data_IF_183519248514
#
_entry.id   IF_183519248514
#
_cell.length_a   1.000
_cell.length_b   1.000
_cell.length_c   1.000
_cell.angle_alpha   90.00
_cell.angle_beta   90.00
_cell.angle_gamma   90.00
#
_symmetry.space_group_name_H-M   'P 1'
#
loop_
_entity.id
_entity.type
_entity.pdbx_description
1 polymer ?
#
# COMPACT_ATOMS: atom_id res chain seq x y z
N UNK A 1 27.27 9.85 43.40
CA UNK A 1 26.20 9.04 43.74
C UNK A 1 25.30 9.88 43.50
N UNK A 2 25.10 10.09 41.55
CA UNK A 2 23.39 10.12 41.27
C UNK A 2 23.19 10.00 40.45
N UNK A 3 24.03 9.24 39.49
CA UNK A 3 24.08 8.86 37.85
C UNK A 3 24.27 7.06 37.77
N UNK A 4 23.94 6.62 38.56
CA UNK A 4 23.78 5.08 38.43
C UNK A 4 22.38 4.64 38.96
N UNK A 5 20.90 4.94 38.69
CA UNK A 5 20.13 4.81 39.47
C UNK A 5 19.13 4.47 38.29
N UNK A 6 19.14 5.51 37.21
CA UNK A 6 18.09 6.02 35.77
C UNK A 6 18.40 4.63 35.19
N UNK A 7 19.69 3.83 35.23
CA UNK A 7 19.74 2.49 34.02
C UNK A 7 19.12 1.04 34.56
N UNK A 8 18.46 1.35 35.82
CA UNK A 8 17.95 0.05 36.17
C UNK A 8 16.34 0.04 35.86
N UNK A 9 15.56 0.89 35.26
CA UNK A 9 14.61 0.84 34.62
C UNK A 9 13.90 0.65 33.12
N UNK A 10 15.20 0.30 32.74
CA UNK A 10 15.32 -0.05 31.16
C UNK A 10 14.78 -1.26 30.51
N UNK A 11 14.15 -1.83 31.84
CA UNK A 11 14.26 -3.18 31.51
C UNK A 11 12.92 -4.21 31.46
N UNK A 12 11.97 -3.57 31.66
CA UNK A 12 10.69 -3.90 31.38
C UNK A 12 9.56 -3.69 31.17
N UNK A 13 9.79 -3.19 29.50
CA UNK A 13 9.02 -2.91 27.98
C UNK A 13 8.96 -3.98 27.30
N UNK A 14 9.40 -4.78 27.14
CA UNK A 14 8.97 -6.26 26.22
C UNK A 14 7.57 -6.08 25.91
N UNK A 15 6.81 -4.94 25.25
CA UNK A 15 5.64 -4.90 24.84
C UNK A 15 5.54 -6.13 23.62
N UNK A 16 4.46 -7.18 23.93
CA UNK A 16 3.72 -8.21 23.35
C UNK A 16 4.15 -8.02 21.93
N UNK A 17 3.76 -9.14 21.13
CA UNK A 17 3.66 -9.03 19.68
C UNK A 17 2.10 -8.87 19.76
N UNK A 18 1.52 -7.27 19.50
CA UNK A 18 0.09 -7.34 19.23
C UNK A 18 -0.32 -7.87 18.34
N UNK A 19 -1.29 -9.32 18.81
CA UNK A 19 -1.70 -10.39 18.06
C UNK A 19 -3.28 -9.58 17.90
N UNK A 20 -3.63 -9.46 16.34
CA UNK A 20 -5.11 -8.99 16.04
C UNK A 20 -6.20 -9.85 16.34
N UNK A 21 -7.37 -9.46 17.00
CA UNK A 21 -8.24 -9.79 17.64
C UNK A 21 -8.92 -11.29 16.16
N UNK A 22 -9.43 -11.77 16.18
CA UNK A 22 -10.00 -12.38 14.61
C UNK A 22 -11.01 -11.94 14.83
N UNK A 23 -11.88 -11.69 13.74
CA UNK A 23 -13.37 -11.35 13.49
C UNK A 23 -14.61 -11.36 14.32
N UNK A 24 -14.77 -12.47 15.27
CA UNK A 24 -15.04 -12.83 16.19
C UNK A 24 -14.93 -13.00 17.14
N UNK A 25 -13.15 -12.64 17.57
CA UNK A 25 -13.10 -11.54 18.97
C UNK A 25 -13.00 -9.70 19.02
N UNK A 26 -13.63 -9.58 17.95
CA UNK A 26 -13.83 -8.19 17.49
C UNK A 26 -14.83 -7.79 18.07
N UNK A 27 -16.11 -8.60 17.28
CA UNK A 27 -17.74 -8.74 17.35
C UNK A 27 -18.04 -9.02 18.48
N UNK A 28 -17.39 -10.15 19.24
CA UNK A 28 -18.04 -10.28 21.14
C UNK A 28 -17.55 -9.34 21.98
N UNK A 29 -16.65 -8.80 21.62
CA UNK A 29 -16.12 -7.19 22.58
C UNK A 29 -16.88 -5.79 22.22
N UNK A 30 -17.15 -5.61 21.11
CA UNK A 30 -18.53 -4.95 20.15
C UNK A 30 -19.97 -5.39 21.37
N UNK A 31 -20.68 -6.33 20.98
CA UNK A 31 -21.42 -6.96 21.51
C UNK A 31 -21.61 -6.74 23.24
N UNK A 32 -19.84 -6.78 23.49
CA UNK A 32 -20.57 -6.96 25.41
C UNK A 32 -20.37 -5.40 25.49
N UNK A 33 -19.79 -4.69 24.88
CA UNK A 33 -19.71 -3.08 25.33
C UNK A 33 -21.16 -2.51 24.72
N UNK A 34 -21.95 -3.38 23.96
CA UNK A 34 -23.74 -3.01 24.13
C UNK A 34 -24.83 -3.77 25.11
N UNK A 35 -24.58 -5.07 25.94
CA UNK A 35 -25.10 -5.10 26.77
C UNK A 35 -25.17 -4.87 28.12
N UNK A 36 -23.75 -4.11 28.09
CA UNK A 36 -23.53 -3.34 29.49
C UNK A 36 -24.02 -1.92 29.83
N UNK A 37 -25.33 -1.44 28.86
CA UNK A 37 -26.00 -0.39 29.11
C UNK A 37 -27.21 -0.31 29.33
N UNK A 38 -28.40 -1.70 29.79
CA UNK A 38 -29.02 -1.58 30.38
C UNK A 38 -29.55 -2.07 32.45
N UNK A 39 -28.03 -1.18 32.69
CA UNK A 39 -28.94 -0.80 34.37
C UNK A 39 -29.46 0.40 34.53
N UNK A 40 -30.82 0.57 34.56
CA UNK A 40 -31.48 1.22 35.54
C UNK A 40 -33.02 1.70 34.86
N UNK A 41 -33.78 1.26 35.71
CA UNK A 41 -35.12 1.85 35.75
C UNK A 41 -36.06 0.39 36.27
N UNK A 42 -35.99 0.86 38.10
CA UNK A 42 -36.98 -0.33 37.92
C UNK A 42 -38.65 0.19 38.38
N UNK A 43 -39.82 -0.13 37.63
CA UNK A 43 -40.73 -0.51 38.04
C UNK A 43 -42.08 -1.59 37.84
N UNK A 44 -42.88 -1.96 38.85
CA UNK A 44 -44.00 -2.87 38.68
C UNK A 44 -44.69 -3.19 37.35
N UNK A 45 -44.79 -4.37 37.45
CA UNK A 45 -46.03 -5.22 37.19
C UNK A 45 -47.36 -4.85 36.11
N UNK A 46 -47.86 -6.15 35.84
CA UNK A 46 -49.19 -6.58 34.90
C UNK A 46 -49.11 -6.75 33.51
N UNK A 47 -49.77 -8.60 32.97
CA UNK A 47 -49.95 -8.63 32.03
C UNK A 47 -50.84 -8.17 30.72
N UNK A 48 -50.72 -7.24 29.95
CA UNK A 48 -51.62 -7.47 28.93
C UNK A 48 -50.51 -7.87 27.32
N UNK A 49 -50.70 -9.45 27.26
CA UNK A 49 -50.67 -9.87 26.06
C UNK A 49 -51.18 -9.46 24.99
N UNK A 50 -51.04 -8.63 24.08
CA UNK A 50 -51.67 -7.82 22.84
C UNK A 50 -50.22 -7.85 21.71
N UNK A 51 -48.88 -7.90 21.46
CA UNK A 51 -48.14 -7.75 20.54
C UNK A 51 -47.53 -8.78 20.62
N UNK A 52 -46.74 -8.64 19.23
CA UNK A 52 -46.33 -9.64 18.53
C UNK A 52 -44.68 -9.83 19.36
N UNK A 53 -44.55 -11.19 19.60
CA UNK A 53 -43.13 -11.35 19.84
C UNK A 53 -41.84 -11.59 18.98
N UNK A 54 -42.28 -10.34 18.04
CA UNK A 54 -40.96 -10.66 16.86
C UNK A 54 -40.07 -9.71 17.77
N UNK A 55 -38.66 -10.25 18.26
CA UNK A 55 -37.80 -9.35 18.67
C UNK A 55 -37.29 -8.26 16.78
N UNK A 56 -37.28 -7.11 17.09
CA UNK A 56 -36.61 -6.65 16.15
C UNK A 56 -35.49 -7.04 15.04
N UNK A 57 -36.29 -8.03 14.01
CA UNK A 57 -35.32 -7.87 13.02
C UNK A 57 -34.45 -6.59 12.80
N UNK A 58 -33.28 -6.54 13.43
CA UNK A 58 -32.54 -5.77 13.06
C UNK A 58 -32.02 -6.06 11.54
N UNK A 59 -32.16 -5.74 10.43
CA UNK A 59 -32.11 -6.06 9.30
C UNK A 59 -30.60 -6.37 9.27
N UNK A 60 -30.28 -7.66 9.57
CA UNK A 60 -29.48 -8.30 8.52
C UNK A 60 -28.33 -7.44 7.59
N UNK A 61 -27.93 -6.14 8.09
CA UNK A 61 -27.16 -5.25 6.92
C UNK A 61 -25.94 -6.32 7.52
N UNK A 62 -24.99 -6.67 6.33
CA UNK A 62 -24.48 -7.30 6.12
C UNK A 62 -23.13 -6.22 6.92
N UNK A 63 -22.45 -6.66 7.71
CA UNK A 63 -21.41 -5.35 8.68
C UNK A 63 -20.41 -5.44 7.77
N UNK A 64 -20.18 -6.52 6.80
CA UNK A 64 -19.03 -6.76 5.99
C UNK A 64 -19.40 -5.54 4.67
N UNK A 65 -20.16 -4.82 4.36
CA UNK A 65 -20.42 -3.58 3.80
C UNK A 65 -19.25 -2.29 3.35
N UNK A 66 -18.91 -1.70 4.33
CA UNK A 66 -18.25 -1.04 4.23
C UNK A 66 -16.56 -1.36 4.65
N UNK A 67 -15.48 -1.47 2.98
CA UNK A 67 -14.57 -1.45 3.81
C UNK A 67 -13.63 -0.64 4.83
N UNK A 68 -13.52 -1.91 6.28
CA UNK A 68 -13.03 -0.93 7.22
C UNK A 68 -11.77 -0.36 6.90
N UNK A 69 -11.55 0.84 7.79
CA UNK A 69 -9.92 1.43 7.30
C UNK A 69 -8.75 -0.01 8.01
N UNK A 70 -7.88 -0.03 6.72
CA UNK A 70 -6.74 -1.13 7.80
C UNK A 70 -6.49 -0.98 9.50
N UNK A 71 -6.22 -1.99 9.93
CA UNK A 71 -5.67 -1.46 11.15
C UNK A 71 -4.52 -1.05 11.69
N UNK A 72 -4.10 -0.17 11.91
CA UNK A 72 -3.22 0.99 12.70
C UNK A 72 -3.18 1.96 11.83
N UNK A 73 -3.65 2.18 9.99
CA UNK A 73 -3.94 3.01 9.12
C UNK A 73 -4.69 4.54 9.42
N UNK A 74 -4.74 5.19 8.96
CA UNK A 74 -5.57 6.37 9.33
C UNK A 74 -6.44 6.33 7.82
N UNK A 75 -7.73 6.48 7.27
CA UNK A 75 -8.41 6.64 6.58
C UNK A 75 -9.58 8.11 6.20
N UNK A 76 -8.97 8.80 5.82
CA UNK A 76 -9.86 9.85 5.22
C UNK A 76 -10.21 10.11 3.71
N UNK A 77 -12.29 10.12 3.33
CA UNK A 77 -12.10 10.02 2.33
C UNK A 77 -11.57 9.31 1.38
N UNK A 78 -11.16 9.51 0.30
CA UNK A 78 -10.52 8.13 -0.76
C UNK A 78 -8.72 8.05 -0.59
N UNK A 79 -8.50 8.45 0.59
CA UNK A 79 -6.76 8.26 1.04
C UNK A 79 -6.97 7.52 2.06
N UNK A 80 -5.62 6.21 1.88
CA UNK A 80 -5.43 5.45 3.22
C UNK A 80 -4.18 5.86 3.40
N UNK A 81 -3.28 6.46 5.11
CA UNK A 81 -2.54 6.72 5.50
C UNK A 81 -1.86 5.17 6.30
N UNK A 82 -0.80 4.87 5.81
CA UNK A 82 -0.11 3.59 6.69
C UNK A 82 1.20 3.91 6.91
N UNK A 83 1.71 5.31 6.47
CA UNK A 83 2.81 5.52 7.00
C UNK A 83 4.01 5.22 8.07
N UNK A 84 5.01 4.68 8.42
CA UNK A 84 5.78 4.96 9.32
C UNK A 84 4.88 3.85 10.14
N UNK A 85 4.34 2.85 10.52
CA UNK A 85 3.77 1.77 11.32
C UNK A 85 4.86 0.47 10.89
N UNK A 86 5.83 0.85 10.61
CA UNK A 86 6.85 -0.58 10.57
C UNK A 86 6.08 -1.66 9.45
N UNK A 87 5.10 -1.90 9.21
CA UNK A 87 4.72 -2.75 8.41
C UNK A 87 5.95 -3.82 7.43
N UNK A 88 5.49 -4.70 7.79
CA UNK A 88 6.58 -5.79 6.55
C UNK A 88 5.55 -6.22 5.41
N UNK A 89 4.40 -5.92 5.38
CA UNK A 89 3.60 -6.40 4.17
C UNK A 89 2.22 -5.13 4.27
N UNK A 90 1.69 -5.50 2.77
CA UNK A 90 0.60 -4.37 2.20
C UNK A 90 -0.73 -5.13 3.53
N UNK A 91 -1.04 -4.08 3.38
CA UNK A 91 -2.46 -3.99 4.92
C UNK A 91 -3.83 -4.61 3.80
N UNK A 92 -4.29 -5.54 5.01
CA UNK A 92 -5.45 -5.90 4.33
C UNK A 92 -6.85 -5.36 4.65
N UNK A 93 -7.50 -5.01 3.96
CA UNK A 93 -8.83 -4.52 3.99
C UNK A 93 -8.67 -3.40 3.56
N UNK A 94 -7.29 -2.48 2.49
CA UNK A 94 -7.94 -1.29 1.77
C UNK A 94 -9.38 -0.98 0.70
N UNK A 95 -9.63 0.06 1.67
CA UNK A 95 -11.30 0.30 0.99
C UNK A 95 -11.27 0.31 -0.72
N UNK A 96 -11.97 -0.32 -1.61
CA UNK A 96 -12.19 -0.54 -2.57
C UNK A 96 -12.28 1.36 -3.44
N UNK A 97 -12.93 1.99 -3.02
CA UNK A 97 -12.79 3.26 -3.51
C UNK A 97 -11.46 3.95 -3.31
N UNK A 98 -10.75 3.94 -2.60
CA UNK A 98 -9.42 4.20 -2.26
C UNK A 98 -8.42 4.94 -3.89
N UNK A 99 -8.25 6.15 -3.71
CA UNK A 99 -7.76 6.80 -4.69
C UNK A 99 -5.99 6.63 -4.38
N UNK A 100 -6.04 6.74 -3.41
CA UNK A 100 -4.38 7.31 -2.80
C UNK A 100 -3.94 5.68 -1.57
N UNK A 101 -2.98 5.58 -1.74
CA UNK A 101 -2.31 4.46 -1.15
C UNK A 101 -1.24 4.99 0.07
N UNK A 102 -0.93 5.30 0.98
CA UNK A 102 0.67 5.52 1.72
C UNK A 102 0.89 4.73 2.67
N UNK A 103 1.85 4.09 2.13
CA UNK A 103 2.74 2.96 2.80
C UNK A 103 3.94 3.29 2.79
N UNK A 104 4.69 4.58 2.79
CA UNK A 104 6.33 4.80 3.32
C UNK A 104 6.47 4.63 3.92
N UNK A 105 8.08 4.49 4.19
CA UNK A 105 8.64 4.19 5.46
C UNK A 105 8.05 3.16 6.12
N UNK A 106 8.13 2.21 6.02
CA UNK A 106 7.63 0.88 5.97
C UNK A 106 9.06 -0.26 6.18
N UNK A 107 8.66 -1.54 6.52
CA UNK A 107 9.39 -2.63 6.35
C UNK A 107 8.92 -3.46 5.33
N UNK A 108 8.06 -3.21 4.31
CA UNK A 108 7.53 -4.28 3.26
C UNK A 108 8.39 -4.81 2.13
N UNK A 109 8.84 -6.10 2.08
CA UNK A 109 9.61 -6.89 1.31
C UNK A 109 9.85 -6.90 -0.04
N UNK A 110 7.73 -7.66 0.37
CA UNK A 110 7.39 -8.12 -1.11
C UNK A 110 5.88 -7.23 -1.28
N UNK A 111 5.47 -7.34 -2.60
CA UNK A 111 4.34 -6.78 -3.26
C UNK A 111 3.40 -8.40 -4.08
N UNK A 112 2.51 -8.74 -3.49
CA UNK A 112 1.90 -10.17 -3.10
C UNK A 112 0.74 -10.14 -4.99
N UNK A 113 0.27 -10.58 -5.94
CA UNK A 113 -0.76 -10.37 -6.71
C UNK A 113 -1.94 -10.09 -6.49
N UNK A 114 -2.14 -9.96 -4.96
CA UNK A 114 -3.46 -9.79 -4.41
C UNK A 114 -3.67 -8.58 -3.60
N UNK A 115 -2.47 -8.14 -3.33
CA UNK A 115 -2.54 -7.15 -2.31
C UNK A 115 -3.43 -5.55 -2.63
N UNK A 116 -3.11 -5.35 -4.39
CA UNK A 116 -3.92 -4.12 -4.58
C UNK A 116 -5.03 -4.27 -5.67
N UNK A 117 -5.75 -6.07 -5.30
CA UNK A 117 -6.49 -6.60 -5.76
C UNK A 117 -8.17 -6.14 -5.59
N UNK A 118 -8.69 -5.11 -6.80
CA UNK A 118 -10.07 -4.39 -6.48
C UNK A 118 -9.65 -2.79 -6.49
N UNK A 119 -8.78 -2.53 -5.99
CA UNK A 119 -8.89 -1.26 -5.95
C UNK A 119 -8.51 -0.13 -7.36
N UNK A 120 -9.77 -0.62 -8.06
CA UNK A 120 -9.91 0.17 -9.13
C UNK A 120 -10.52 1.46 -9.74
N UNK A 121 -10.32 2.29 -8.62
CA UNK A 121 -10.25 3.22 -8.32
C UNK A 121 -8.98 3.96 -8.24
N UNK A 122 -7.72 3.15 -7.91
CA UNK A 122 -6.92 3.68 -7.42
C UNK A 122 -5.68 4.37 -8.56
N UNK A 123 -5.57 5.91 -7.15
CA UNK A 123 -4.19 6.93 -8.72
C UNK A 123 -3.35 6.54 -8.22
N UNK A 124 -2.90 6.76 -6.78
CA UNK A 124 -1.45 7.33 -6.55
C UNK A 124 -1.35 5.78 -5.27
N UNK A 125 -0.20 5.02 -5.76
CA UNK A 125 0.75 4.38 -4.81
C UNK A 125 2.17 5.05 -4.24
N UNK A 126 2.06 5.05 -3.12
CA UNK A 126 3.62 5.63 -2.23
C UNK A 126 4.00 4.71 -1.49
N UNK A 127 5.70 3.93 -2.20
CA UNK A 127 6.13 2.35 -1.61
C UNK A 127 7.34 3.30 -1.24
N UNK A 128 7.73 4.41 -1.14
CA UNK A 128 9.08 4.81 -0.84
C UNK A 128 9.92 4.59 0.49
N UNK A 129 10.75 4.91 0.32
CA UNK A 129 11.71 4.45 1.40
C UNK A 129 11.34 2.69 2.58
N UNK A 130 11.13 1.44 1.59
CA UNK A 130 10.83 0.03 1.85
C UNK A 130 11.60 -0.85 1.69
N UNK A 131 11.68 -2.18 2.20
CA UNK A 131 12.46 -2.55 1.89
C UNK A 131 12.48 -4.05 0.40
N UNK A 132 11.25 -3.49 -0.72
CA UNK A 132 10.99 -4.12 -1.73
C UNK A 132 12.18 -4.68 -2.16
N UNK A 133 12.31 -6.01 -2.55
CA UNK A 133 13.18 -6.78 -3.16
C UNK A 133 12.35 -7.17 -4.65
N UNK A 134 10.99 -7.56 -4.49
CA UNK A 134 9.81 -8.24 -5.44
C UNK A 134 8.72 -7.54 -5.63
N UNK A 135 8.24 -7.55 -6.99
CA UNK A 135 7.30 -7.16 -6.99
C UNK A 135 6.26 -8.30 -7.98
N UNK A 136 4.93 -8.77 -7.55
CA UNK A 136 4.55 -10.28 -8.61
C UNK A 136 4.46 -9.00 -9.72
N UNK A 137 4.43 -10.05 -11.02
CA UNK A 137 4.25 -9.84 -12.21
C UNK A 137 2.96 -9.19 -12.46
N UNK A 138 1.96 -9.52 -11.37
CA UNK A 138 0.07 -9.63 -11.56
C UNK A 138 -0.62 -8.06 -10.66
N UNK A 139 0.51 -7.73 -9.81
CA UNK A 139 0.27 -7.15 -8.66
C UNK A 139 -0.65 -6.00 -9.03
N UNK A 140 -0.56 -5.24 -10.05
CA UNK A 140 -1.31 -3.83 -10.96
C UNK A 140 -1.91 -4.31 -12.00
N UNK A 141 -2.53 -5.92 -12.12
CA UNK A 141 -3.59 -5.74 -13.57
C UNK A 141 -4.94 -5.33 -13.17
N UNK A 142 -5.62 -5.14 -11.50
CA UNK A 142 -6.47 -4.20 -11.73
C UNK A 142 -6.59 -2.79 -11.49
N UNK A 143 -5.47 -2.17 -11.30
CA UNK A 143 -5.52 -1.23 -11.01
C UNK A 143 -5.09 -0.12 -12.34
N UNK A 144 -6.66 -0.55 -13.30
CA UNK A 144 -6.03 0.37 -14.59
C UNK A 144 -6.38 1.59 -14.64
N UNK A 145 -6.56 2.61 -13.24
CA UNK A 145 -6.59 4.44 -13.22
C UNK A 145 -5.22 4.87 -12.61
N UNK A 146 -4.43 3.68 -12.08
CA UNK A 146 -2.94 3.99 -11.53
C UNK A 146 -1.70 5.04 -12.25
N UNK A 147 -1.92 6.55 -11.55
CA UNK A 147 -1.03 7.52 -12.57
C UNK A 147 0.29 7.28 -11.82
N UNK A 148 -0.05 7.47 -10.35
CA UNK A 148 1.48 7.97 -9.84
C UNK A 148 2.10 6.63 -9.37
N UNK A 149 3.11 5.95 -9.37
CA UNK A 149 3.96 5.20 -8.31
C UNK A 149 5.26 5.06 -8.06
N UNK A 150 5.18 5.54 -6.86
CA UNK A 150 6.14 5.87 -6.04
C UNK A 150 7.36 4.66 -5.54
N UNK A 151 8.28 4.19 -5.65
CA UNK A 151 9.27 2.86 -5.50
C UNK A 151 10.73 3.44 -5.07
N UNK A 152 10.96 4.80 -4.92
CA UNK A 152 12.08 4.77 -4.65
C UNK A 152 12.74 4.47 -3.17
N UNK A 153 14.00 4.66 -3.14
CA UNK A 153 14.70 3.74 -1.67
C UNK A 153 14.35 2.19 -1.19
N UNK A 154 14.34 1.68 -2.39
CA UNK A 154 14.23 0.55 -2.06
C UNK A 154 15.33 -0.42 -2.59
N UNK A 155 15.19 -2.18 -2.87
CA UNK A 155 16.29 -2.97 -3.21
C UNK A 155 15.69 -3.78 -4.61
N UNK A 156 14.63 -3.08 -5.49
CA UNK A 156 14.25 -3.41 -6.63
C UNK A 156 15.70 -3.57 -7.62
N UNK A 157 15.92 -5.30 -8.10
CA UNK A 157 16.73 -5.33 -9.36
C UNK A 157 17.00 -4.74 -10.40
N UNK A 158 14.90 -4.90 -10.76
CA UNK A 158 14.62 -4.97 -11.92
C UNK A 158 13.52 -4.20 -11.80
N UNK A 159 13.00 -3.32 -12.92
CA UNK A 159 11.88 -2.65 -13.27
C UNK A 159 10.32 -3.46 -13.22
N UNK A 160 9.37 -3.09 -12.47
CA UNK A 160 7.90 -4.55 -12.51
C UNK A 160 7.76 -4.34 -13.76
N UNK A 161 7.59 -6.17 -13.81
CA UNK A 161 6.83 -6.14 -15.37
C UNK A 161 4.90 -5.88 -15.40
N UNK A 162 4.64 -5.45 -16.14
CA UNK A 162 3.35 -5.17 -16.42
C UNK A 162 2.86 -4.32 -15.74
N UNK A 163 3.93 -2.89 -15.89
CA UNK A 163 3.05 -1.66 -14.72
C UNK A 163 1.85 -1.23 -15.78
N UNK A 164 0.75 -0.89 -15.21
CA UNK A 164 -0.16 0.21 -15.76
C UNK A 164 0.37 1.14 -16.72
N UNK A 165 -0.75 0.45 -18.22
CA UNK A 165 -0.46 1.41 -19.33
C UNK A 165 -0.71 2.84 -18.82
N UNK A 166 -2.03 3.52 -17.91
CA UNK A 166 -2.26 4.34 -17.64
C UNK A 166 -0.88 5.54 -16.59
N UNK A 167 0.13 4.26 -16.53
CA UNK A 167 0.89 5.32 -15.49
C UNK A 167 1.69 6.53 -16.39
N UNK A 168 1.41 7.71 -15.09
CA UNK A 168 1.96 9.05 -15.85
C UNK A 168 3.34 9.38 -15.15
N UNK A 169 3.29 8.76 -13.91
CA UNK A 169 4.43 9.12 -13.19
C UNK A 169 5.12 8.06 -12.62
N UNK A 170 6.41 7.60 -13.16
CA UNK A 170 7.33 6.35 -11.89
C UNK A 170 8.36 7.05 -11.38
N UNK A 171 8.41 6.87 -10.35
CA UNK A 171 9.85 7.32 -9.38
C UNK A 171 10.52 6.00 -8.86
N UNK A 172 11.60 5.70 -9.37
CA UNK A 172 12.06 4.59 -8.80
C UNK A 172 13.93 4.54 -8.60
N UNK A 173 14.15 5.58 -8.34
CA UNK A 173 15.53 5.92 -7.93
C UNK A 173 15.77 5.27 -6.79
N UNK A 174 17.58 5.44 -6.48
CA UNK A 174 17.90 4.71 -5.29
C UNK A 174 17.16 3.09 -5.51
N UNK A 175 17.21 2.44 -6.40
CA UNK A 175 17.27 1.02 -6.42
C UNK A 175 18.31 0.47 -6.81
N UNK A 176 18.35 -1.13 -7.27
CA UNK A 176 19.12 -1.47 -7.90
C UNK A 176 18.66 -2.16 -9.32
N UNK A 177 18.24 -1.51 -9.69
CA UNK A 177 17.77 -1.40 -11.50
C UNK A 177 19.43 -1.64 -12.11
N UNK A 178 19.56 -2.83 -12.71
CA UNK A 178 20.84 -2.88 -13.15
C UNK A 178 20.28 -3.29 -15.08
N UNK A 179 19.24 -3.61 -15.27
CA UNK A 179 18.67 -3.58 -16.50
C UNK A 179 17.65 -3.11 -16.78
N UNK A 180 16.97 -2.56 -18.38
CA UNK A 180 15.88 -1.99 -18.29
C UNK A 180 15.62 -3.26 -19.92
N UNK A 181 14.87 -3.55 -19.96
CA UNK A 181 14.51 -4.76 -20.91
C UNK A 181 13.87 -3.93 -22.07
N UNK A 182 13.93 -4.92 -23.57
CA UNK A 182 13.37 -4.61 -24.65
C UNK A 182 11.72 -3.94 -24.17
N UNK A 183 10.90 -3.58 -24.36
CA UNK A 183 9.17 -3.20 -23.71
C UNK A 183 9.06 -2.92 -23.23
N UNK A 184 9.75 -2.54 -22.46
CA UNK A 184 9.82 -2.63 -21.02
C UNK A 184 8.30 -1.44 -20.30
N UNK A 185 8.43 -0.60 -21.48
CA UNK A 185 7.58 0.50 -21.64
C UNK A 185 6.30 1.09 -22.52
N UNK A 186 6.64 -0.50 -23.50
CA UNK A 186 5.61 -0.34 -24.71
C UNK A 186 4.20 0.01 -24.39
N UNK A 187 3.79 1.50 -25.33
CA UNK A 187 2.30 1.42 -25.01
C UNK A 187 1.90 2.09 -23.67
N UNK A 188 2.89 2.68 -22.98
CA UNK A 188 2.70 3.76 -22.08
C UNK A 188 2.67 5.61 -22.46
N UNK A 189 1.81 5.52 -23.21
CA UNK A 189 1.73 6.64 -23.79
C UNK A 189 1.36 7.68 -22.71
N UNK A 190 0.95 7.81 -21.95
CA UNK A 190 0.75 8.69 -20.51
C UNK A 190 1.84 8.81 -19.89
N UNK A 191 2.48 7.99 -20.16
CA UNK A 191 4.16 8.65 -18.83
C UNK A 191 4.91 9.71 -18.95
N UNK A 192 4.78 10.47 -18.29
CA UNK A 192 5.46 11.92 -18.70
C UNK A 192 6.63 12.09 -17.96
N UNK A 193 6.41 11.29 -16.75
CA UNK A 193 8.00 11.48 -15.50
C UNK A 193 8.53 10.11 -15.35
N UNK A 194 9.69 9.83 -15.75
CA UNK A 194 10.53 8.59 -15.50
C UNK A 194 11.82 9.25 -14.37
N UNK A 195 11.52 8.78 -13.48
CA UNK A 195 13.07 9.47 -12.41
C UNK A 195 13.58 7.89 -11.93
N UNK A 196 15.03 7.29 -12.21
CA UNK A 196 15.64 6.14 -11.77
C UNK A 196 17.09 6.50 -11.66
N UNK A 197 17.15 7.81 -11.50
CA UNK A 197 18.85 8.29 -11.18
C UNK A 197 19.05 7.20 -9.35
N UNK A 198 20.39 7.33 -9.51
CA UNK A 198 21.02 6.40 -8.33
C UNK A 198 20.53 4.67 -8.65
N UNK A 199 20.71 4.23 -9.52
CA UNK A 199 20.44 2.84 -9.50
C UNK A 199 21.98 2.46 -10.70
N UNK A 200 22.67 1.12 -10.99
CA UNK A 200 23.68 0.76 -11.22
C UNK A 200 23.36 0.27 -12.89
N UNK A 201 23.11 0.78 -13.01
CA UNK A 201 22.64 1.13 -14.38
C UNK A 201 23.97 1.23 -15.52
N UNK A 202 24.28 0.56 -16.23
CA UNK A 202 25.44 0.37 -17.24
C UNK A 202 25.36 0.57 -18.07
N UNK A 203 25.67 0.95 -19.84
CA UNK A 203 25.31 0.89 -21.29
C UNK A 203 25.14 0.06 -21.80
N UNK A 204 25.24 -1.38 -21.12
CA UNK A 204 24.76 -2.60 -21.62
C UNK A 204 23.83 -2.94 -20.65
N UNK A 205 23.21 -2.11 -19.77
CA UNK A 205 22.12 -2.56 -19.14
C UNK A 205 20.67 -1.96 -19.91
N UNK A 206 20.95 -0.97 -20.59
CA UNK A 206 19.60 -0.88 -21.36
C UNK A 206 19.42 -1.08 -22.88
N UNK A 207 18.70 -2.22 -22.90
CA UNK A 207 18.52 -2.74 -24.29
C UNK A 207 17.90 -2.22 -25.37
N UNK A 208 18.07 -2.45 -26.63
CA UNK A 208 17.81 -2.22 -28.05
C UNK A 208 16.16 -2.01 -27.92
N UNK A 209 15.37 -0.73 -28.09
CA UNK A 209 13.47 -0.34 -27.99
C UNK A 209 13.62 -0.50 -26.68
N UNK A 210 14.05 -0.40 -25.63
CA UNK A 210 13.85 -0.22 -24.17
C UNK A 210 12.68 0.68 -24.06
N UNK A 211 13.09 2.17 -24.94
CA UNK A 211 12.03 3.14 -24.85
C UNK A 211 11.39 3.75 -26.13
N UNK A 212 11.41 2.33 -27.24
CA UNK A 212 10.25 2.29 -27.71
C UNK A 212 8.46 2.74 -27.89
N UNK A 213 8.13 3.44 -28.46
CA UNK A 213 7.14 3.62 -28.38
C UNK A 213 6.68 4.39 -27.37
N UNK A 214 7.40 4.76 -25.93
CA UNK A 214 6.95 5.46 -24.94
C UNK A 214 7.25 6.89 -25.36
N UNK A 215 6.10 8.42 -24.66
CA UNK A 215 6.26 9.51 -24.71
C UNK A 215 6.58 10.18 -23.85
N UNK A 216 7.79 10.03 -22.89
CA UNK A 216 8.09 10.90 -21.68
C UNK A 216 8.85 11.98 -22.17
N UNK A 217 8.15 13.47 -21.32
CA UNK A 217 8.40 14.39 -21.61
C UNK A 217 9.96 14.86 -20.42
N UNK A 218 9.87 14.12 -19.09
CA UNK A 218 11.39 13.61 -18.03
C UNK A 218 11.66 12.82 -17.77
N UNK A 219 12.84 11.91 -18.28
CA UNK A 219 13.73 11.53 -17.77
C UNK A 219 14.20 11.88 -17.46
N UNK A 220 14.92 11.22 -16.38
CA UNK A 220 16.20 11.30 -15.32
C UNK A 220 17.11 10.06 -14.70
N UNK A 221 18.43 9.91 -15.54
CA UNK A 221 19.24 8.94 -15.02
C UNK A 221 20.38 9.44 -14.92
N UNK A 222 20.40 10.55 -13.58
CA UNK A 222 21.82 10.80 -12.74
C UNK A 222 22.11 9.60 -11.90
N UNK A 223 23.38 9.73 -11.93
CA UNK A 223 24.39 8.55 -10.69
C UNK A 223 23.99 7.34 -11.14
N UNK A 224 24.13 6.96 -12.55
CA UNK A 224 24.04 5.68 -13.08
C UNK A 224 25.90 5.44 -12.97
N UNK A 225 25.98 4.16 -14.09
CA UNK A 225 27.12 3.66 -14.06
C UNK A 225 27.21 4.06 -15.64
N UNK A 226 27.11 4.91 -16.04
CA UNK A 226 26.83 5.16 -17.69
C UNK A 226 27.89 6.10 -18.23
N UNK A 227 28.94 5.23 -19.04
CA UNK A 227 29.83 5.41 -19.00
C UNK A 227 29.66 6.71 -20.48
N UNK A 228 29.00 6.45 -21.34
CA UNK A 228 28.03 7.33 -22.70
C UNK A 228 26.66 7.51 -22.59
N UNK A 229 26.33 8.31 -23.34
CA UNK A 229 24.63 8.62 -23.71
C UNK A 229 24.61 7.44 -24.49
N UNK A 230 23.76 6.73 -23.85
CA UNK A 230 22.87 5.55 -24.88
C UNK A 230 21.91 6.14 -25.93
N UNK A 231 22.65 7.19 -26.95
CA UNK A 231 21.50 7.49 -28.14
C UNK A 231 20.87 6.95 -28.74
N UNK A 232 20.89 5.22 -29.17
CA UNK A 232 20.37 4.41 -29.61
C UNK A 232 18.88 3.91 -28.96
N UNK A 233 19.27 4.38 -27.72
CA UNK A 233 18.23 3.56 -27.28
C UNK A 233 17.20 4.56 -26.39
N UNK A 234 17.33 5.95 -26.39
CA UNK A 234 16.30 7.12 -25.52
C UNK A 234 15.59 7.34 -26.75
N UNK A 235 14.11 8.09 -26.19
CA UNK A 235 13.00 8.54 -26.95
C UNK A 235 13.33 9.33 -28.16
N UNK A 236 13.25 9.81 -29.17
CA UNK A 236 13.32 10.86 -30.19
C UNK A 236 12.40 11.79 -29.39
N UNK A 237 13.14 12.96 -29.23
CA UNK A 237 12.45 14.21 -29.21
C UNK A 237 11.92 15.26 -29.88
#
# INVERSE_FOLDING_TARGET
>A
MKEYVLLLFLGLCSAKPFFSPSHTALKNMMLKDMEDTDDDDDEEEEDNSLFPTREPRIPFFPFDLFPMCPFGCQCYSRVVHCSDLGLTSVPTNIPFDTRMVDLQNNKIKEIKENDFKGLTSLYGLILNNNKLTKIHPKAFLTTKKLRRLYLSHNQLSEIPLNLPKSLAELRIHENKVKKIQKDTFKGMNALHVLEMSANPLDNNGIEPGAFEGVTVFHIRIAEAKLTSVPKDNLPSF
#
